data_IF_246515991349
#
_entry.id   IF_246515991349
#
_cell.length_a   1.000
_cell.length_b   1.000
_cell.length_c   1.000
_cell.angle_alpha   90.00
_cell.angle_beta   90.00
_cell.angle_gamma   90.00
#
_symmetry.space_group_name_H-M   'P 1'
#
loop_
_entity.id
_entity.type
_entity.pdbx_description
1 polymer ?
#
# COMPACT_ATOMS: atom_id res chain seq x y z
N UNK A 1 -15.34 -0.65 -33.80
CA UNK A 1 -16.12 -0.97 -32.40
C UNK A 1 -15.72 0.25 -31.66
N UNK A 2 -15.96 1.12 -31.34
CA UNK A 2 -15.28 2.49 -30.98
C UNK A 2 -14.78 2.47 -29.38
N UNK A 3 -14.14 2.81 -29.41
CA UNK A 3 -13.15 2.43 -27.79
C UNK A 3 -13.47 2.65 -26.42
N UNK A 4 -13.76 1.95 -26.10
CA UNK A 4 -14.73 2.16 -24.69
C UNK A 4 -13.55 3.39 -23.96
N UNK A 5 -14.04 4.53 -23.36
CA UNK A 5 -12.99 5.01 -22.92
C UNK A 5 -13.72 5.14 -21.21
N UNK A 6 -12.98 4.06 -20.67
CA UNK A 6 -13.39 4.20 -18.86
C UNK A 6 -12.34 5.07 -18.48
N UNK A 7 -13.21 6.22 -17.62
CA UNK A 7 -12.56 6.78 -16.46
C UNK A 7 -12.41 6.72 -15.06
N UNK A 8 -10.79 6.57 -14.49
CA UNK A 8 -11.06 5.97 -13.13
C UNK A 8 -10.23 7.57 -12.44
N UNK A 9 -10.83 7.75 -11.40
CA UNK A 9 -10.67 8.57 -10.45
C UNK A 9 -9.86 8.13 -9.04
N UNK A 10 -8.78 8.64 -8.62
CA UNK A 10 -8.32 8.44 -8.02
C UNK A 10 -8.19 9.22 -6.93
N UNK A 11 -8.65 8.69 -5.31
CA UNK A 11 -8.47 9.44 -4.34
C UNK A 11 -7.38 10.55 -4.12
N UNK A 12 -8.06 11.72 -3.73
CA UNK A 12 -7.51 12.78 -3.29
C UNK A 12 -6.37 12.80 -2.71
N UNK A 13 -5.39 13.75 -3.35
CA UNK A 13 -3.81 13.37 -1.95
C UNK A 13 -3.87 13.75 -0.52
N UNK A 14 -5.34 14.97 -0.58
CA UNK A 14 -5.69 15.37 0.68
C UNK A 14 -6.80 15.55 1.03
N UNK A 15 -7.29 14.77 2.57
CA UNK A 15 -8.37 14.77 2.91
C UNK A 15 -8.50 15.90 4.10
N UNK A 16 -9.24 17.34 3.21
CA UNK A 16 -8.87 18.69 3.88
C UNK A 16 -10.55 19.25 4.39
N UNK A 17 -11.24 18.51 3.82
CA UNK A 17 -13.03 19.53 3.84
C UNK A 17 -14.00 18.13 4.13
N UNK A 18 -14.80 18.23 5.28
CA UNK A 18 -16.02 17.89 5.34
C UNK A 18 -16.72 17.81 4.02
N UNK A 19 -17.70 16.97 3.41
CA UNK A 19 -18.36 16.85 2.59
C UNK A 19 -19.90 17.41 2.77
N UNK A 20 -20.20 17.48 4.07
CA UNK A 20 -21.69 18.19 4.72
C UNK A 20 -21.43 19.55 4.90
N UNK A 21 -20.08 20.31 5.85
CA UNK A 21 -20.25 21.33 6.75
C UNK A 21 -19.06 22.10 5.71
N UNK A 22 -18.10 21.28 5.39
CA UNK A 22 -17.16 22.37 4.28
C UNK A 22 -16.00 22.94 5.13
N UNK A 23 -15.87 22.77 6.87
CA UNK A 23 -15.25 22.66 7.40
C UNK A 23 -13.74 22.33 7.12
N UNK A 24 -12.69 22.60 7.21
CA UNK A 24 -11.45 22.02 7.59
C UNK A 24 -10.70 21.43 8.90
N UNK A 25 -10.83 20.14 8.57
CA UNK A 25 -10.09 19.66 9.94
C UNK A 25 -8.53 18.56 10.19
N UNK A 26 -8.22 18.31 10.61
CA UNK A 26 -7.17 17.17 10.59
C UNK A 26 -7.18 15.83 10.56
N UNK A 27 -8.21 15.68 11.14
CA UNK A 27 -8.72 14.26 10.92
C UNK A 27 -10.61 13.80 10.60
N UNK A 28 -10.11 13.75 9.46
CA UNK A 28 -11.59 13.36 8.63
C UNK A 28 -11.66 11.59 8.62
N UNK A 29 -13.50 11.29 8.41
CA UNK A 29 -13.49 9.77 8.49
C UNK A 29 -14.23 10.13 6.91
N UNK A 30 -13.64 9.03 6.05
CA UNK A 30 -14.30 8.38 5.39
C UNK A 30 -15.42 7.44 4.96
N UNK A 31 -16.94 7.36 4.22
CA UNK A 31 -17.87 6.49 4.15
C UNK A 31 -17.16 5.41 4.58
N UNK A 32 -17.78 4.50 5.36
CA UNK A 32 -17.21 2.92 5.28
C UNK A 32 -17.67 2.50 4.12
N UNK A 33 -19.08 2.95 3.90
CA UNK A 33 -19.45 1.97 2.71
C UNK A 33 -18.90 2.19 1.68
N UNK A 34 -18.90 3.74 0.96
CA UNK A 34 -18.37 3.56 -0.26
C UNK A 34 -16.69 4.20 -0.35
N UNK A 35 -16.48 4.34 0.46
CA UNK A 35 -14.27 5.26 0.47
C UNK A 35 -14.86 6.39 0.10
N UNK A 36 -15.80 6.89 -0.45
CA UNK A 36 -15.95 8.42 -1.58
C UNK A 36 -16.04 9.90 -0.90
N UNK A 37 -16.65 9.99 0.46
CA UNK A 37 -17.09 11.01 1.02
C UNK A 37 -16.39 10.87 2.24
N UNK A 38 -16.67 12.17 2.72
CA UNK A 38 -15.32 12.41 3.67
C UNK A 38 -16.08 13.61 5.00
N UNK A 39 -16.35 13.48 6.24
CA UNK A 39 -16.91 14.03 6.74
C UNK A 39 -15.46 14.26 8.07
N UNK A 40 -16.25 15.12 8.84
CA UNK A 40 -15.20 15.58 10.28
C UNK A 40 -15.96 15.08 11.30
N UNK A 41 -17.39 14.58 10.98
CA UNK A 41 -18.13 13.63 12.66
C UNK A 41 -18.66 12.52 12.04
N UNK A 42 -19.30 11.31 12.53
CA UNK A 42 -20.09 10.88 12.55
C UNK A 42 -21.66 11.28 12.20
N UNK A 43 -21.96 12.68 12.91
CA UNK A 43 -23.11 13.49 13.00
C UNK A 43 -23.01 14.22 11.05
N UNK A 44 -21.69 14.43 11.16
CA UNK A 44 -22.10 14.77 9.93
C UNK A 44 -22.60 13.70 8.49
N UNK A 45 -21.87 12.40 8.76
CA UNK A 45 -22.30 11.49 7.98
C UNK A 45 -23.76 11.29 8.18
N UNK A 46 -24.31 11.42 9.23
CA UNK A 46 -25.51 10.70 9.33
C UNK A 46 -26.28 11.99 8.80
N UNK A 47 -26.44 13.37 8.77
CA UNK A 47 -27.21 14.43 8.58
C UNK A 47 -26.90 14.46 6.69
N UNK A 48 -25.93 14.31 6.02
CA UNK A 48 -25.83 13.99 4.89
C UNK A 48 -26.14 12.51 4.56
N UNK A 49 -26.54 11.25 5.05
CA UNK A 49 -26.92 9.91 4.79
C UNK A 49 -28.52 10.11 3.98
N UNK A 50 -29.35 11.11 4.24
CA UNK A 50 -30.28 11.59 3.74
C UNK A 50 -30.56 11.19 2.04
N UNK A 51 -29.23 12.06 1.68
CA UNK A 51 -29.02 12.34 0.58
C UNK A 51 -27.91 11.51 -0.10
N UNK A 52 -26.70 11.04 0.77
CA UNK A 52 -25.53 10.18 0.13
C UNK A 52 -26.10 9.03 -0.04
N UNK A 53 -27.09 8.61 0.73
CA UNK A 53 -27.50 6.91 0.64
C UNK A 53 -27.76 6.46 -0.92
N UNK A 54 -28.14 7.29 -1.47
CA UNK A 54 -28.68 7.53 -3.53
C UNK A 54 -27.91 6.76 -3.73
N UNK A 55 -26.43 7.62 -3.42
CA UNK A 55 -25.15 7.00 -3.99
C UNK A 55 -24.00 7.17 -3.16
N UNK A 56 -24.43 6.47 -2.40
CA UNK A 56 -23.60 5.41 -1.73
C UNK A 56 -22.89 4.02 -2.48
N UNK A 57 -21.76 4.46 -3.25
CA UNK A 57 -20.62 3.42 -3.94
C UNK A 57 -21.70 3.10 -5.23
N UNK A 58 -22.57 3.89 -6.00
CA UNK A 58 -23.19 3.74 -6.94
C UNK A 58 -22.53 4.59 -7.41
N UNK A 59 -22.11 4.46 -9.31
CA UNK A 59 -22.13 5.03 -10.20
C UNK A 59 -23.50 5.05 -11.15
N UNK A 60 -23.88 6.38 -11.50
CA UNK A 60 -25.55 6.06 -12.11
C UNK A 60 -24.63 6.11 -13.62
N UNK A 61 -24.62 4.80 -13.70
CA UNK A 61 -24.65 4.26 -15.47
C UNK A 61 -26.04 4.79 -16.41
N UNK A 62 -26.11 5.58 -17.20
CA UNK A 62 -27.64 5.65 -17.88
C UNK A 62 -27.11 4.32 -18.80
N UNK A 63 -27.26 3.37 -18.20
CA UNK A 63 -27.80 2.43 -19.56
C UNK A 63 -28.89 1.91 -19.70
N UNK A 64 -29.59 2.31 -20.31
CA UNK A 64 -30.43 2.26 -21.26
C UNK A 64 -30.91 0.45 -21.23
N UNK A 65 -31.51 -0.05 -19.72
CA UNK A 65 -31.78 -1.51 -20.30
C UNK A 65 -33.62 -1.56 -20.89
N UNK A 66 -33.12 -2.27 -21.99
CA UNK A 66 -34.20 -2.00 -23.03
C UNK A 66 -35.20 -3.36 -22.44
N UNK A 67 -35.12 -3.96 -21.46
CA UNK A 67 -36.03 -5.30 -20.60
C UNK A 67 -36.75 -4.35 -19.32
N UNK A 68 -38.38 -3.86 -19.26
CA UNK A 68 -39.26 -3.63 -18.54
C UNK A 68 -39.81 -4.18 -17.40
N UNK A 69 -38.43 -4.56 -16.58
CA UNK A 69 -38.45 -4.17 -15.64
C UNK A 69 -37.87 -3.15 -14.07
N UNK A 70 -39.06 -2.47 -14.08
CA UNK A 70 -38.80 -1.60 -13.14
C UNK A 70 -38.58 -1.52 -11.96
N UNK A 71 -37.37 -1.31 -11.77
CA UNK A 71 -36.71 -0.35 -10.94
C UNK A 71 -35.20 -0.44 -11.18
N UNK A 72 -34.72 0.75 -10.86
CA UNK A 72 -33.67 0.99 -10.64
C UNK A 72 -32.57 0.04 -10.18
N UNK A 73 -31.61 -0.21 -11.62
CA UNK A 73 -30.84 -1.51 -11.24
C UNK A 73 -29.29 -0.42 -10.82
N UNK A 74 -29.22 -0.57 -9.59
CA UNK A 74 -28.14 0.05 -8.89
C UNK A 74 -26.75 -0.95 -9.56
N UNK A 75 -26.67 -0.77 -10.22
CA UNK A 75 -24.62 -1.31 -11.18
C UNK A 75 -23.53 -0.88 -10.34
N UNK A 76 -22.83 -1.57 -9.74
CA UNK A 76 -21.82 -1.31 -9.25
C UNK A 76 -21.28 -0.58 -7.92
N UNK A 77 -20.94 -1.60 -6.95
CA UNK A 77 -20.43 -0.84 -5.48
C UNK A 77 -19.12 -0.09 -6.06
N UNK A 78 -18.25 0.85 -5.46
CA UNK A 78 -16.81 1.50 -5.57
C UNK A 78 -15.99 -0.35 -5.43
N UNK A 79 -15.52 0.09 -6.72
CA UNK A 79 -14.67 -1.47 -6.81
C UNK A 79 -13.18 -1.03 -5.89
N UNK A 80 -13.24 -2.50 -4.86
CA UNK A 80 -12.42 -2.40 -4.00
C UNK A 80 -11.51 -3.32 -4.85
N UNK A 81 -9.94 -3.28 -4.66
CA UNK A 81 -9.02 -4.15 -5.21
C UNK A 81 -8.51 -4.84 -4.04
N UNK A 82 -8.53 -6.07 -3.45
CA UNK A 82 -8.39 -6.74 -2.45
C UNK A 82 -6.46 -6.80 -2.51
N UNK A 83 -6.26 -5.88 -1.58
CA UNK A 83 -4.46 -6.00 -1.75
C UNK A 83 -3.66 -7.06 -1.46
N UNK A 84 -4.47 -8.07 -0.48
CA UNK A 84 -4.36 -9.39 -0.28
C UNK A 84 -4.02 -10.38 -1.69
N UNK A 85 -5.01 -10.33 -2.82
CA UNK A 85 -4.69 -10.85 -3.87
C UNK A 85 -3.52 -10.88 -4.60
N UNK A 86 -2.88 -9.33 -4.34
CA UNK A 86 -1.90 -8.99 -5.21
C UNK A 86 -0.49 -9.33 -4.32
N UNK A 87 -0.14 -9.94 -3.55
CA UNK A 87 0.74 -10.80 -2.31
C UNK A 87 1.43 -11.19 -2.91
N UNK A 88 1.18 -12.40 -3.38
CA UNK A 88 1.39 -13.44 -4.51
C UNK A 88 2.44 -12.44 -5.80
N UNK A 89 2.26 -11.60 -6.18
CA UNK A 89 2.49 -11.27 -7.80
C UNK A 89 3.61 -10.57 -6.78
N UNK A 90 3.07 -9.14 -5.96
CA UNK A 90 4.43 -8.51 -5.10
C UNK A 90 5.79 -9.34 -4.48
N UNK A 91 5.69 -10.55 -4.06
CA UNK A 91 6.51 -11.73 -3.66
C UNK A 91 7.37 -12.13 -5.09
N UNK A 92 6.62 -12.45 -5.93
CA UNK A 92 6.98 -12.82 -6.97
C UNK A 92 8.28 -11.94 -7.78
N UNK A 93 8.09 -10.62 -7.87
CA UNK A 93 8.66 -9.29 -8.34
C UNK A 93 9.89 -9.02 -7.25
N UNK A 94 9.43 -9.12 -6.05
CA UNK A 94 10.65 -9.09 -4.66
C UNK A 94 11.81 -9.97 -5.16
N UNK A 95 11.16 -11.40 -5.52
CA UNK A 95 12.33 -12.61 -5.19
C UNK A 95 12.97 -12.58 -7.44
N UNK A 96 12.54 -12.15 -8.06
CA UNK A 96 12.87 -12.04 -9.11
C UNK A 96 13.92 -11.12 -9.25
N UNK A 97 14.17 -9.87 -8.40
CA UNK A 97 15.26 -8.99 -8.19
C UNK A 97 16.06 -9.48 -7.60
N UNK A 98 15.65 -10.70 -6.10
CA UNK A 98 16.96 -11.49 -5.45
C UNK A 98 17.63 -12.64 -6.31
N UNK A 99 16.88 -13.10 -7.48
CA UNK A 99 17.58 -14.19 -8.26
C UNK A 99 17.96 -13.70 -9.30
N UNK A 100 18.43 -12.36 -9.74
CA UNK A 100 18.51 -12.04 -10.67
C UNK A 100 20.07 -12.37 -11.30
N UNK A 101 20.55 -12.73 -12.49
CA UNK A 101 21.90 -13.26 -12.35
C UNK A 101 23.02 -11.98 -11.97
N UNK A 102 23.23 -10.88 -12.54
CA UNK A 102 24.06 -10.00 -12.72
C UNK A 102 24.13 -9.08 -11.15
N UNK A 103 22.91 -9.74 -10.51
CA UNK A 103 23.26 -8.90 -8.88
C UNK A 103 24.26 -9.54 -8.17
N UNK A 104 25.33 -8.90 -8.00
CA UNK A 104 26.70 -8.78 -7.30
C UNK A 104 26.20 -9.56 -5.78
N UNK A 105 27.19 -10.31 -5.71
CA UNK A 105 27.25 -11.14 -4.26
C UNK A 105 27.27 -10.13 -3.00
N UNK A 106 26.45 -10.02 -1.93
CA UNK A 106 26.86 -9.00 -1.00
C UNK A 106 28.16 -9.63 -0.43
N UNK A 107 28.89 -8.31 0.12
CA UNK A 107 30.40 -9.26 0.79
C UNK A 107 29.73 -9.68 2.38
N UNK A 108 28.89 -9.61 2.49
CA UNK A 108 28.68 -10.03 4.17
C UNK A 108 28.37 -11.35 3.62
N UNK A 109 27.49 -11.82 2.70
CA UNK A 109 27.57 -13.35 2.45
C UNK A 109 29.23 -14.29 2.79
N UNK A 110 30.01 -13.73 2.15
CA UNK A 110 31.35 -13.89 1.96
C UNK A 110 32.24 -13.50 3.60
N UNK A 111 31.93 -13.14 4.25
CA UNK A 111 32.78 -12.76 5.25
C UNK A 111 31.77 -12.75 6.78
N UNK A 112 32.99 -13.24 7.87
CA UNK A 112 32.31 -12.96 8.99
C UNK A 112 31.71 -12.08 9.53
N UNK A 113 31.08 -12.10 10.29
CA UNK A 113 30.98 -10.30 11.11
C UNK A 113 31.11 -10.55 12.55
N UNK A 114 32.36 -9.49 12.30
CA UNK A 114 33.35 -9.40 13.86
C UNK A 114 32.71 -8.52 15.04
N UNK A 115 31.79 -7.89 14.52
CA UNK A 115 30.98 -7.01 15.73
C UNK A 115 29.90 -7.61 16.03
N UNK A 116 28.98 -7.25 17.27
CA UNK A 116 27.83 -7.25 17.54
C UNK A 116 26.99 -6.62 16.57
N UNK A 117 25.74 -7.13 15.82
CA UNK A 117 25.04 -6.46 15.22
C UNK A 117 23.82 -5.84 15.61
N UNK A 118 23.57 -6.09 16.72
CA UNK A 118 22.39 -5.77 17.84
C UNK A 118 22.80 -4.40 18.01
N UNK A 119 21.23 -3.85 18.57
CA UNK A 119 21.72 -2.29 18.17
C UNK A 119 21.92 -1.66 19.47
N UNK A 120 21.74 -2.45 20.73
CA UNK A 120 22.31 -1.88 21.74
C UNK A 120 23.69 -2.03 22.03
N UNK A 121 24.83 -3.16 21.30
CA UNK A 121 26.08 -3.13 21.83
C UNK A 121 27.57 -2.05 21.11
N UNK A 122 26.98 -1.06 20.31
CA UNK A 122 28.07 -1.12 19.20
C UNK A 122 27.44 0.61 18.70
N UNK A 123 28.85 1.50 18.45
CA UNK A 123 28.86 2.50 18.29
C UNK A 123 28.11 3.00 16.66
N UNK A 124 27.27 3.79 17.02
CA UNK A 124 26.08 4.48 15.77
C UNK A 124 27.32 5.51 15.29
N UNK A 125 27.69 5.43 14.15
CA UNK A 125 28.15 6.90 13.00
C UNK A 125 27.01 7.34 12.24
N UNK A 126 27.90 8.99 11.94
CA UNK A 126 26.98 9.11 10.81
C UNK A 126 27.78 9.08 9.98
N UNK A 127 26.91 8.32 8.32
CA UNK A 127 27.42 8.21 7.34
C UNK A 127 27.20 9.83 6.41
N UNK A 128 28.21 9.75 5.27
CA UNK A 128 28.34 10.79 4.56
C UNK A 128 27.39 11.37 4.29
N UNK A 129 25.77 10.72 3.82
CA UNK A 129 24.78 10.95 3.36
C UNK A 129 23.82 11.89 4.71
N UNK A 130 24.29 11.72 5.79
CA UNK A 130 23.87 12.23 6.74
C UNK A 130 22.98 11.26 7.80
N UNK A 131 22.63 10.24 7.18
CA UNK A 131 22.40 9.46 7.91
C UNK A 131 23.19 8.46 9.29
N UNK A 132 21.75 7.65 9.91
CA UNK A 132 23.02 7.57 11.07
C UNK A 132 23.02 5.87 10.93
N UNK A 133 24.23 5.11 11.16
CA UNK A 133 23.98 3.39 10.80
C UNK A 133 25.02 2.99 11.65
N UNK A 134 25.15 1.80 12.00
CA UNK A 134 25.64 1.30 12.92
C UNK A 134 26.71 0.32 12.34
N UNK A 135 28.38 0.53 12.67
CA UNK A 135 29.35 -0.02 11.80
C UNK A 135 29.21 -1.55 11.40
N UNK A 136 29.07 -2.08 10.65
CA UNK A 136 29.47 -3.61 10.75
C UNK A 136 30.90 -3.75 10.11
N UNK A 137 31.45 -4.81 10.91
CA UNK A 137 32.87 -4.60 10.69
C UNK A 137 33.06 -6.53 10.10
N UNK A 138 33.86 -6.73 8.61
CA UNK A 138 33.51 -7.79 8.17
C UNK A 138 34.88 -8.35 8.32
N UNK A 139 35.08 -9.80 8.62
CA UNK A 139 36.18 -10.17 8.44
C UNK A 139 36.95 -11.13 7.96
N UNK A 140 37.92 -11.70 7.68
CA UNK A 140 38.48 -12.60 6.38
C UNK A 140 37.76 -13.27 5.56
N UNK A 141 37.42 -13.14 4.77
CA UNK A 141 36.88 -13.75 3.25
C UNK A 141 36.76 -15.45 3.74
N UNK A 142 35.30 -15.77 3.59
CA UNK A 142 35.39 -17.44 4.20
C UNK A 142 34.34 -17.77 2.50
N UNK A 143 34.83 -19.32 2.22
CA UNK A 143 34.28 -19.79 1.05
C UNK A 143 32.57 -20.11 1.23
N UNK A 144 31.61 -19.59 0.09
CA UNK A 144 30.23 -19.85 0.48
C UNK A 144 30.38 -20.90 0.43
N UNK A 145 30.55 -22.42 0.39
CA UNK A 145 30.35 -23.92 0.78
C UNK A 145 30.90 -23.89 2.39
N UNK A 146 31.30 -23.18 3.27
CA UNK A 146 31.82 -22.98 4.21
C UNK A 146 30.36 -22.11 5.09
N UNK A 147 30.24 -21.02 4.98
CA UNK A 147 28.91 -20.37 5.49
C UNK A 147 27.63 -21.16 5.20
N UNK A 148 27.15 -22.15 4.33
CA UNK A 148 26.11 -22.96 4.49
C UNK A 148 25.88 -24.33 5.33
N UNK A 149 27.03 -24.71 5.93
CA UNK A 149 27.18 -25.68 6.89
C UNK A 149 27.21 -25.30 8.30
N UNK A 150 26.21 -24.08 8.47
CA UNK A 150 26.34 -23.44 9.95
C UNK A 150 24.83 -24.04 10.81
N UNK A 151 24.79 -25.39 11.12
CA UNK A 151 24.16 -26.25 11.65
C UNK A 151 24.95 -27.55 11.86
N UNK A 152 25.75 -27.06 13.54
CA UNK A 152 26.38 -28.18 13.92
C UNK A 152 27.12 -27.28 15.00
N UNK A 153 26.65 -26.94 16.54
CA UNK A 153 26.77 -26.89 17.81
C UNK A 153 25.88 -27.43 18.60
#
# INVERSE_FOLDING_TARGET
MPPHKETVYLPLEKLDKCSQCSKRKSRLLLCSGCGERIYCSKECQQTDWKAHKVSCGGYIVYIQCPTSHSRSCTLGKTHRIDLNAFYPFLACLSELNHLHAQKPTHNALRHKIINSPNPDSDEIIDCPDGTTALLIHLGEEIPLSEGLNGTEK
#
